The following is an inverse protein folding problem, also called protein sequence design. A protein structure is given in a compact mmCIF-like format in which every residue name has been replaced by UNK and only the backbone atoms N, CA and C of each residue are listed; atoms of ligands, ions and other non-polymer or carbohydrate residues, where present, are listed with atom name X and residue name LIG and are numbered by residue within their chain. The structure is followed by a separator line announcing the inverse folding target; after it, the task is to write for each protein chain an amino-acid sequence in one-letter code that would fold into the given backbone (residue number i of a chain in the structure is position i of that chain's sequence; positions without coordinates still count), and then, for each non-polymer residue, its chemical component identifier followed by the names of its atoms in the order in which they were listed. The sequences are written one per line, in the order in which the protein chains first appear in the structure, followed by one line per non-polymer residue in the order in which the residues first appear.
data_IF_396642159478
#
_entry.id   IF_396642159478
#
_cell.length_a   1.000
_cell.length_b   1.000
_cell.length_c   1.000
_cell.angle_alpha   90.00
_cell.angle_beta   90.00
_cell.angle_gamma   90.00
#
_symmetry.space_group_name_H-M   'P 1'
#
loop_
_entity.id
_entity.type
_entity.pdbx_description
1 polymer ?
#
# COMPACT_ATOMS: atom_id res chain seq x y z
N UNK A 1 -11.07 -3.41 -16.11
CA UNK A 1 -11.36 -5.24 -15.39
C UNK A 1 -9.99 -5.89 -16.09
N UNK A 2 -8.66 -5.77 -15.00
CA UNK A 2 -7.45 -6.21 -15.62
C UNK A 2 -7.18 -7.63 -14.50
N UNK A 3 -7.34 -8.37 -15.15
CA UNK A 3 -6.58 -9.98 -14.37
C UNK A 3 -5.21 -10.02 -14.23
N UNK A 4 -4.50 -9.99 -13.35
CA UNK A 4 -3.48 -9.86 -13.40
C UNK A 4 -2.69 -11.18 -12.92
N UNK A 5 -2.79 -12.50 -13.15
CA UNK A 5 -1.87 -13.30 -13.02
C UNK A 5 -1.64 -14.12 -14.29
N UNK A 6 -0.46 -14.18 -14.63
CA UNK A 6 0.17 -15.07 -15.66
C UNK A 6 1.50 -14.94 -15.76
N UNK A 7 2.71 -15.48 -15.52
CA UNK A 7 4.30 -15.66 -15.64
C UNK A 7 4.34 -15.47 -17.49
N UNK A 8 5.02 -14.76 -18.18
CA UNK A 8 6.12 -15.90 -19.15
C UNK A 8 7.55 -14.99 -19.17
N UNK A 9 8.73 -15.48 -18.71
CA UNK A 9 10.38 -15.06 -19.35
C UNK A 9 9.81 -15.17 -20.58
N UNK A 10 10.55 -14.01 -21.03
CA UNK A 10 11.83 -14.27 -22.01
C UNK A 10 13.13 -13.30 -21.90
N UNK A 11 14.18 -14.23 -22.54
CA UNK A 11 15.57 -13.44 -22.45
C UNK A 11 16.01 -12.22 -23.60
N UNK A 12 16.75 -11.11 -23.28
CA UNK A 12 16.88 -10.44 -24.29
C UNK A 12 18.03 -8.84 -23.45
N UNK A 13 19.20 -9.41 -24.01
CA UNK A 13 20.18 -7.81 -24.57
C UNK A 13 20.47 -7.04 -23.22
N UNK A 14 21.76 -6.94 -23.13
CA UNK A 14 22.39 -6.30 -22.13
C UNK A 14 22.97 -4.92 -22.69
N UNK A 15 22.29 -3.40 -23.40
CA UNK A 15 22.93 -2.46 -23.18
C UNK A 15 23.17 -1.70 -21.82
N UNK A 16 24.40 -1.50 -21.73
CA UNK A 16 25.42 -0.92 -20.55
C UNK A 16 24.76 0.70 -20.67
N UNK A 17 23.75 0.99 -19.89
CA UNK A 17 23.25 2.62 -19.48
C UNK A 17 23.58 2.82 -18.05
N UNK A 18 24.39 3.90 -17.95
CA UNK A 18 24.80 4.17 -16.34
C UNK A 18 23.30 4.16 -15.85
N UNK A 19 23.72 3.22 -14.70
CA UNK A 19 22.38 2.68 -13.37
C UNK A 19 21.84 3.45 -13.12
N UNK A 20 20.51 4.54 -14.11
CA UNK A 20 19.65 4.76 -13.31
C UNK A 20 18.95 4.22 -12.26
N UNK A 21 18.57 4.66 -11.38
CA UNK A 21 18.11 4.00 -9.63
C UNK A 21 16.45 4.08 -10.16
N UNK A 22 16.61 2.65 -10.22
CA UNK A 22 15.04 2.19 -10.82
C UNK A 22 14.37 1.47 -9.72
N UNK A 23 14.68 1.57 -8.38
CA UNK A 23 14.45 1.28 -7.25
C UNK A 23 13.83 1.91 -6.56
N UNK A 24 12.86 1.97 -5.17
CA UNK A 24 12.02 2.71 -4.41
C UNK A 24 13.35 3.28 -3.61
N UNK A 25 12.96 4.72 -3.53
CA UNK A 25 14.04 5.37 -2.74
C UNK A 25 13.04 6.35 -1.73
N UNK A 26 14.51 6.36 -0.56
CA UNK A 26 13.46 7.12 0.97
C UNK A 26 12.77 8.35 0.85
N UNK A 27 12.97 9.24 -0.55
CA UNK A 27 12.02 10.01 -1.00
C UNK A 27 10.29 9.91 -1.04
N UNK A 28 10.70 8.39 -2.71
CA UNK A 28 9.12 7.91 -2.19
C UNK A 28 8.72 7.54 -1.39
N UNK A 29 9.06 6.65 -0.64
CA UNK A 29 8.55 6.19 0.63
C UNK A 29 7.72 6.75 1.50
N UNK A 30 8.43 8.78 1.72
CA UNK A 30 8.04 9.26 2.58
C UNK A 30 7.14 10.48 1.81
N UNK A 31 7.07 10.26 0.35
CA UNK A 31 5.47 11.23 -0.12
C UNK A 31 4.54 9.57 0.24
N UNK A 32 4.53 8.65 -0.34
CA UNK A 32 3.31 8.02 -0.40
C UNK A 32 2.88 7.83 1.50
N UNK A 33 3.74 7.85 2.48
CA UNK A 33 3.69 7.92 3.64
C UNK A 33 2.95 9.45 4.26
N UNK A 34 3.87 10.26 3.86
CA UNK A 34 2.75 11.74 3.68
C UNK A 34 1.49 11.45 3.13
N UNK A 35 1.39 11.15 2.15
CA UNK A 35 0.14 10.95 1.71
C UNK A 35 -0.76 10.12 2.15
N UNK A 36 -0.71 9.04 2.73
CA UNK A 36 -1.41 8.22 3.04
C UNK A 36 -1.44 8.29 4.56
N UNK A 37 -0.63 8.77 5.20
CA UNK A 37 -1.21 8.77 6.72
C UNK A 37 -2.38 9.46 7.35
N UNK A 38 -2.40 10.86 6.69
CA UNK A 38 -4.04 11.64 7.13
C UNK A 38 -4.84 10.52 6.64
N UNK A 39 -4.99 9.95 5.56
CA UNK A 39 -6.37 8.83 5.17
C UNK A 39 -6.43 7.56 6.17
N UNK A 40 -5.27 7.09 6.52
CA UNK A 40 -4.56 5.94 7.49
C UNK A 40 -5.70 6.49 8.93
N UNK A 41 -4.91 7.41 9.70
CA UNK A 41 -5.46 8.41 10.83
C UNK A 41 -7.12 8.59 10.45
N UNK A 42 -7.55 9.11 9.61
CA UNK A 42 -9.04 9.27 9.42
C UNK A 42 -9.83 7.42 9.35
N UNK A 43 -9.68 6.46 8.81
CA UNK A 43 -10.21 5.39 8.67
C UNK A 43 -10.22 4.51 10.04
N UNK A 44 -8.87 4.98 10.84
CA UNK A 44 -8.42 4.26 12.26
C UNK A 44 -9.66 5.02 13.48
N UNK A 45 -9.75 6.68 13.06
CA UNK A 45 -10.45 7.08 14.33
C UNK A 45 -12.34 7.41 13.93
N UNK A 46 -12.53 7.72 12.78
CA UNK A 46 -14.12 8.17 12.75
C UNK A 46 -14.96 7.09 11.57
N UNK A 47 -15.36 6.29 12.72
CA UNK A 47 -16.22 5.07 11.99
C UNK A 47 -16.98 5.18 10.89
N UNK A 48 -18.24 6.67 10.68
CA UNK A 48 -18.72 6.95 9.60
C UNK A 48 -18.17 7.00 8.70
N UNK A 49 -16.85 7.55 8.51
CA UNK A 49 -15.71 7.87 7.64
C UNK A 49 -15.61 6.53 6.83
N UNK A 50 -14.83 5.55 7.83
CA UNK A 50 -14.53 4.14 7.25
C UNK A 50 -15.71 3.67 6.66
N UNK A 51 -16.81 3.49 7.33
CA UNK A 51 -18.09 2.91 7.02
C UNK A 51 -18.03 3.39 5.46
N UNK A 52 -18.33 4.97 5.05
CA UNK A 52 -18.60 5.01 3.71
C UNK A 52 -17.49 4.87 2.70
N UNK A 53 -16.48 4.86 3.11
CA UNK A 53 -14.97 4.57 2.79
C UNK A 53 -15.31 3.27 1.67
N UNK A 54 -15.56 1.95 3.14
CA UNK A 54 -15.58 0.69 2.77
C UNK A 54 -16.80 0.70 1.86
N UNK A 55 -17.98 1.19 2.18
CA UNK A 55 -19.29 1.07 0.99
C UNK A 55 -18.71 0.96 -0.20
N UNK A 56 -17.98 2.52 -0.48
CA UNK A 56 -17.69 3.05 -1.78
C UNK A 56 -16.75 1.99 -2.69
N UNK A 57 -15.39 1.47 -1.81
CA UNK A 57 -15.16 0.20 -2.34
C UNK A 57 -15.75 -0.94 -2.85
N UNK A 58 -16.95 -1.88 -1.83
CA UNK A 58 -17.72 -2.36 -2.36
C UNK A 58 -18.66 -2.27 -3.47
N UNK A 59 -18.76 -0.82 -3.60
CA UNK A 59 -20.13 -0.70 -4.95
C UNK A 59 -19.00 -0.34 -6.03
N UNK A 60 -17.29 -0.17 -5.98
CA UNK A 60 -16.58 0.48 -6.74
C UNK A 60 -17.10 1.79 -7.51
N UNK A 61 -17.38 2.80 -6.40
CA UNK A 61 -17.29 4.14 -6.76
C UNK A 61 -16.59 4.66 -5.93
N UNK A 62 -15.50 4.84 -7.52
CA UNK A 62 -14.25 5.80 -8.02
C UNK A 62 -14.53 7.26 -7.42
N UNK A 63 -15.91 7.87 -7.47
CA UNK A 63 -16.25 8.81 -7.67
C UNK A 63 -16.24 9.65 -6.43
N UNK A 64 -17.05 8.82 -5.24
CA UNK A 64 -17.02 9.21 -3.98
C UNK A 64 -15.67 9.14 -3.08
N UNK A 65 -15.30 7.68 -3.80
CA UNK A 65 -13.62 7.55 -3.12
C UNK A 65 -12.76 8.64 -3.05
N UNK A 66 -12.89 9.54 -4.20
CA UNK A 66 -11.94 10.60 -4.58
C UNK A 66 -12.80 11.39 -3.68
N UNK A 67 -14.05 11.88 -3.08
CA UNK A 67 -14.52 12.63 -2.35
C UNK A 67 -13.76 12.57 -1.36
N UNK A 68 -14.40 11.28 -0.99
CA UNK A 68 -13.76 10.98 0.53
C UNK A 68 -11.97 10.83 0.66
N UNK A 69 -11.23 11.06 0.38
CA UNK A 69 -9.87 11.00 -0.40
C UNK A 69 -9.46 12.28 -0.03
N UNK A 70 -10.06 13.16 -0.62
CA UNK A 70 -9.71 14.90 -0.92
C UNK A 70 -10.23 15.58 0.32
N UNK A 71 -11.11 15.03 1.30
CA UNK A 71 -11.26 15.79 2.51
C UNK A 71 -10.90 15.31 3.39
N UNK A 72 -9.55 14.30 3.57
CA UNK A 72 -8.48 14.05 4.66
C UNK A 72 -6.69 14.00 3.93
N UNK A 73 -6.98 14.11 2.86
CA UNK A 73 -5.72 13.88 2.51
C UNK A 73 -5.24 14.37 0.39
N UNK A 74 -5.33 16.05 0.83
CA UNK A 74 -4.94 16.47 -0.91
C UNK A 74 -4.17 16.12 -1.41
N UNK A 75 -2.82 15.39 -0.53
CA UNK A 75 -1.47 15.04 -1.84
C UNK A 75 -2.37 13.48 -2.26
N UNK A 76 -2.63 12.97 -1.05
CA UNK A 76 -3.28 11.56 -2.00
C UNK A 76 -4.50 11.71 -3.15
N UNK A 77 -5.36 12.45 -3.10
CA UNK A 77 -6.39 13.14 -3.92
C UNK A 77 -5.84 13.15 -5.56
N UNK A 78 -4.71 13.69 -5.33
CA UNK A 78 -3.83 14.17 -6.48
C UNK A 78 -3.54 12.99 -7.36
N UNK A 79 -3.46 11.97 -6.75
CA UNK A 79 -2.76 10.81 -7.65
C UNK A 79 -4.14 9.91 -8.34
N UNK A 80 -3.17 8.55 -8.62
CA UNK A 80 -4.11 7.39 -9.17
C UNK A 80 -4.95 7.00 -8.24
N UNK A 81 -6.27 6.96 -8.62
CA UNK A 81 -7.21 5.88 -7.02
C UNK A 81 -7.78 4.87 -8.06
N UNK A 82 -7.59 3.46 -7.84
CA UNK A 82 -8.77 2.28 -8.44
C UNK A 82 -9.13 1.48 -7.41
N UNK A 83 -10.33 0.83 -7.32
CA UNK A 83 -10.61 -0.37 -6.69
C UNK A 83 -11.11 -1.62 -7.53
N UNK A 84 -11.39 -2.32 -7.24
CA UNK A 84 -11.88 -3.72 -8.01
C UNK A 84 -12.86 -4.69 -6.73
N UNK A 85 -13.15 -3.85 -6.05
CA UNK A 85 -14.62 -4.58 -5.23
C UNK A 85 -13.93 -5.01 -3.81
N UNK A 86 -12.62 -5.55 -3.67
CA UNK A 86 -12.51 -6.10 -2.56
C UNK A 86 -10.87 -5.44 -1.67
N UNK A 87 -10.89 -4.10 -2.26
CA UNK A 87 -9.61 -3.28 -1.94
C UNK A 87 -9.48 -2.10 -2.86
N UNK A 88 -8.84 -1.13 -2.12
CA UNK A 88 -8.21 -0.05 -3.08
C UNK A 88 -7.14 0.19 -3.16
N UNK A 89 -6.71 1.24 -4.43
CA UNK A 89 -4.93 1.11 -4.56
C UNK A 89 -4.88 2.74 -4.91
N UNK A 90 -3.57 3.52 -4.14
CA UNK A 90 -3.73 4.80 -4.52
C UNK A 90 -2.12 4.94 -4.87
N UNK A 91 -1.90 5.67 -6.52
CA UNK A 91 -0.87 4.98 -7.29
C UNK A 91 -0.33 6.67 -7.29
N UNK A 92 1.22 6.54 -6.24
CA UNK A 92 1.80 7.72 -6.66
C UNK A 92 2.54 8.00 -7.61
N UNK A 93 2.28 8.33 -8.20
CA UNK A 93 2.95 8.88 -9.89
C UNK A 93 4.06 9.44 -9.66
N UNK A 94 5.25 8.93 -10.23
CA UNK A 94 6.65 9.65 -10.36
C UNK A 94 7.04 9.81 -11.86
N UNK A 95 6.61 10.99 -12.29
CA UNK A 95 6.78 11.68 -13.91
C UNK A 95 8.11 11.52 -14.35
N UNK A 96 9.29 11.32 -13.57
CA UNK A 96 10.56 10.84 -14.36
C UNK A 96 10.18 9.44 -14.78
N UNK A 97 9.78 8.23 -14.38
CA UNK A 97 9.41 7.09 -14.47
C UNK A 97 8.32 6.72 -15.14
N UNK A 98 8.64 4.91 -16.03
CA UNK A 98 7.09 4.62 -16.53
C UNK A 98 6.41 3.82 -15.20
N UNK A 99 6.77 3.97 -14.57
CA UNK A 99 6.06 3.37 -13.37
C UNK A 99 5.62 4.14 -11.94
N UNK A 100 4.97 3.60 -10.90
CA UNK A 100 4.01 4.27 -9.85
C UNK A 100 4.19 3.89 -8.42
N UNK A 101 4.14 3.95 -7.66
CA UNK A 101 4.27 3.52 -6.71
C UNK A 101 2.97 3.40 -5.67
N UNK A 102 2.16 1.93 -5.36
CA UNK A 102 0.83 1.90 -4.91
C UNK A 102 0.78 1.60 -3.65
N UNK A 103 0.03 2.25 -3.05
CA UNK A 103 -0.66 2.25 -1.60
C UNK A 103 -2.03 1.41 -1.63
N UNK A 104 -2.24 0.91 -0.81
CA UNK A 104 -3.64 -0.13 -0.62
C UNK A 104 -3.38 -1.09 0.47
N UNK A 105 -5.16 -1.32 0.68
CA UNK A 105 -5.33 -2.54 1.08
C UNK A 105 -5.91 -3.39 0.82
N UNK A 106 -6.37 -4.65 0.53
CA UNK A 106 -6.83 -5.18 -0.25
C UNK A 106 -7.42 -7.08 0.41
N UNK A 107 -8.11 -7.74 -0.10
CA UNK A 107 -7.62 -8.95 0.28
C UNK A 107 -7.37 -9.48 -1.52
N UNK A 108 -6.13 -10.27 -1.17
CA UNK A 108 -5.55 -11.39 -2.02
C UNK A 108 -7.29 -11.85 -3.11
N UNK A 109 -6.82 -11.48 -4.10
CA UNK A 109 -7.74 -12.16 -4.76
C UNK A 109 -7.76 -13.08 -5.36
N UNK A 110 -9.25 -14.04 -4.91
CA UNK A 110 -9.66 -15.02 -5.23
C UNK A 110 -10.90 -15.45 -4.99
N UNK A 111 -11.99 -16.12 -4.68
CA UNK A 111 -13.15 -16.33 -4.94
C UNK A 111 -13.87 -15.75 -4.25
N UNK A 112 -13.82 -14.61 -4.03
CA UNK A 112 -14.48 -13.27 -3.15
C UNK A 112 -14.71 -11.95 -4.12
N UNK A 113 -15.88 -11.64 -4.26
CA UNK A 113 -16.21 -10.59 -5.23
C UNK A 113 -16.81 -9.54 -4.10
N UNK A 114 -16.56 -8.57 -4.14
CA UNK A 114 -17.79 -7.39 -3.81
C UNK A 114 -17.91 -7.30 -2.38
N UNK A 115 -16.77 -7.56 -1.49
CA UNK A 115 -16.62 -7.62 0.03
C UNK A 115 -15.13 -6.75 0.37
N UNK A 116 -15.85 -5.82 1.08
CA UNK A 116 -14.74 -5.30 2.05
C UNK A 116 -15.33 -5.05 3.26
N UNK A 117 -14.10 -5.78 4.81
CA UNK A 117 -14.53 -5.54 5.98
C UNK A 117 -14.42 -4.16 6.74
N UNK A 118 -14.94 -3.28 6.65
CA UNK A 118 -15.35 -1.45 7.58
C UNK A 118 -14.17 -2.05 8.92
N UNK A 119 -14.78 -3.04 9.48
CA UNK A 119 -13.83 -3.15 11.06
C UNK A 119 -12.68 -4.07 10.59
N UNK A 120 -12.02 -4.32 9.81
CA UNK A 120 -10.78 -4.90 9.52
C UNK A 120 -10.45 -3.66 9.06
N UNK A 121 -10.36 -3.08 8.33
CA UNK A 121 -9.76 -2.13 7.55
C UNK A 121 -9.36 -0.99 8.48
N UNK A 122 -10.74 -0.70 9.51
CA UNK A 122 -10.05 0.07 11.03
C UNK A 122 -8.87 -0.39 11.63
N UNK A 123 -8.79 -1.91 11.80
CA UNK A 123 -7.50 -3.08 12.59
C UNK A 123 -6.40 -2.16 11.82
N UNK A 124 -6.69 -2.50 10.24
CA UNK A 124 -5.37 -2.54 9.89
C UNK A 124 -4.71 -1.20 10.04
N UNK A 125 -5.87 -0.44 9.72
CA UNK A 125 -5.38 1.22 9.49
C UNK A 125 -4.60 1.95 10.96
N UNK A 126 -5.30 1.31 12.03
CA UNK A 126 -4.53 2.01 13.58
C UNK A 126 -3.18 0.95 13.97
N UNK A 127 -3.12 -0.23 13.25
CA UNK A 127 -1.96 -1.11 13.24
C UNK A 127 -0.49 -0.96 12.50
N UNK A 128 -1.14 0.31 11.67
CA UNK A 128 0.17 0.63 10.55
C UNK A 128 0.20 2.05 10.65
N UNK A 129 -0.27 2.85 11.20
CA UNK A 129 -0.36 4.56 11.59
C UNK A 129 1.03 4.52 12.07
N UNK A 130 1.87 3.39 13.23
CA UNK A 130 3.45 4.27 13.71
C UNK A 130 4.50 3.61 12.83
N UNK A 131 3.70 2.79 11.54
CA UNK A 131 4.78 2.80 10.82
C UNK A 131 5.30 3.85 9.47
N UNK A 132 3.88 4.05 9.13
CA UNK A 132 3.93 5.25 7.95
C UNK A 132 3.81 6.56 8.69
N UNK A 133 4.20 6.94 10.10
CA UNK A 133 4.30 8.03 11.07
C UNK A 133 6.06 8.18 11.01
N UNK A 134 7.06 7.19 10.77
CA UNK A 134 7.96 6.88 11.30
C UNK A 134 8.72 7.29 9.58
N UNK A 135 7.85 6.27 8.79
CA UNK A 135 7.89 6.71 6.97
C UNK A 135 8.22 8.36 6.73
N UNK A 136 6.79 9.06 7.35
CA UNK A 136 6.70 10.18 7.11
C UNK A 136 7.30 11.23 7.57
N UNK A 137 7.70 10.87 8.81
CA UNK A 137 8.61 11.80 9.74
C UNK A 137 10.36 11.79 10.14
N UNK A 138 10.77 10.51 9.33
CA UNK A 138 12.27 10.33 9.61
C UNK A 138 12.70 9.79 8.41
N UNK A 139 13.09 10.89 7.69
CA UNK A 139 14.14 10.45 6.18
C UNK A 139 14.93 9.19 6.43
N UNK A 140 15.83 9.31 7.31
CA UNK A 140 17.15 8.33 7.57
C UNK A 140 16.31 6.57 7.63
N UNK A 141 15.45 6.78 8.49
CA UNK A 141 14.32 5.76 8.36
C UNK A 141 13.90 5.26 7.00
N UNK A 142 13.17 6.52 6.10
CA UNK A 142 12.79 6.24 4.99
C UNK A 142 13.61 5.81 4.18
N UNK A 143 14.69 6.15 3.93
CA UNK A 143 16.28 6.10 3.18
C UNK A 143 16.60 4.91 3.55
N UNK A 144 16.75 4.35 4.92
CA UNK A 144 17.25 2.73 5.59
C UNK A 144 16.50 1.87 4.78
N UNK A 145 14.79 2.08 4.92
CA UNK A 145 14.10 0.78 4.75
C UNK A 145 14.53 0.75 3.22
N UNK A 146 14.16 1.32 2.47
CA UNK A 146 14.14 1.59 0.85
C UNK A 146 15.89 1.36 0.59
N UNK A 147 16.47 1.26 1.33
CA UNK A 147 18.14 0.58 0.71
C UNK A 147 17.62 -0.84 1.20
N UNK A 148 17.38 -1.55 2.39
CA UNK A 148 16.91 -3.04 2.66
C UNK A 148 15.94 -3.52 1.45
N UNK A 149 15.03 -3.19 1.16
CA UNK A 149 14.28 -3.82 0.22
C UNK A 149 14.44 -3.56 -0.79
N UNK A 150 15.91 -2.48 -2.03
CA UNK A 150 16.35 -2.89 -3.10
C UNK A 150 17.79 -3.93 -2.41
N UNK A 151 18.15 -4.08 -1.75
CA UNK A 151 19.11 -5.37 -1.01
C UNK A 151 18.22 -6.56 -0.64
N UNK A 152 17.20 -6.18 -0.81
CA UNK A 152 16.36 -8.13 -0.66
C UNK A 152 16.87 -8.29 0.66
N UNK A 153 16.70 -7.17 1.84
CA UNK A 153 16.82 -7.89 3.27
C UNK A 153 15.93 -7.76 4.10
N UNK A 154 15.38 -8.83 3.44
CA UNK A 154 13.67 -9.44 3.96
C UNK A 154 13.53 -9.43 5.55
N UNK A 155 14.60 -10.28 6.27
CA UNK A 155 15.22 -10.23 7.56
C UNK A 155 14.93 -8.73 8.58
N UNK A 156 15.69 -7.96 7.85
CA UNK A 156 15.35 -6.56 8.27
C UNK A 156 13.91 -5.94 8.24
N UNK A 157 14.11 -5.87 6.59
CA UNK A 157 12.33 -5.28 6.71
C UNK A 157 11.55 -6.10 7.43
N UNK A 158 11.58 -7.45 7.44
CA UNK A 158 10.42 -7.75 9.01
C UNK A 158 10.47 -6.89 10.10
N UNK A 159 11.87 -7.21 10.38
CA UNK A 159 11.97 -7.20 12.05
C UNK A 159 11.21 -5.18 12.07
N UNK A 160 11.80 -4.60 10.99
CA UNK A 160 11.59 -2.94 11.21
C UNK A 160 10.21 -2.59 11.36
N UNK A 161 9.61 -3.56 10.56
CA UNK A 161 8.12 -3.41 10.44
C UNK A 161 7.15 -4.31 11.15
N UNK A 162 7.68 -5.10 11.86
CA UNK A 162 7.11 -5.52 13.24
C UNK A 162 7.44 -4.84 14.46
N UNK A 163 8.28 -4.15 14.25
CA UNK A 163 9.01 -3.42 15.33
C UNK A 163 8.13 -2.05 15.66
N UNK A 164 7.34 -1.62 14.47
CA UNK A 164 6.28 -0.69 14.44
C UNK A 164 4.46 -1.05 14.40
N UNK A 165 4.58 -2.08 13.87
CA UNK A 165 3.64 -2.61 13.15
C UNK A 165 3.00 -3.75 14.36
N UNK A 166 3.06 -3.67 15.61
CA UNK A 166 2.71 -4.59 16.56
C UNK A 166 1.46 -5.00 17.22
N UNK A 167 1.14 -6.01 15.80
CA UNK A 167 -0.54 -6.50 16.04
C UNK A 167 -0.51 -8.43 15.36
N UNK A 168 -0.30 -9.11 16.51
CA UNK A 168 -0.47 -11.08 15.99
C UNK A 168 -1.45 -10.97 14.86
N UNK A 169 -2.37 -10.08 14.49
CA UNK A 169 -2.96 -9.88 12.96
C UNK A 169 -1.71 -10.03 12.09
N UNK A 170 -0.69 -9.47 12.09
CA UNK A 170 0.14 -9.18 11.26
C UNK A 170 0.76 -10.83 11.11
N UNK A 171 0.65 -11.73 9.72
CA UNK A 171 1.24 -12.88 9.47
C UNK A 171 2.63 -12.95 9.19
N UNK A 172 2.59 -12.08 7.97
CA UNK A 172 4.17 -12.22 7.46
C UNK A 172 4.49 -10.63 7.09
N UNK A 173 5.29 -9.92 6.58
CA UNK A 173 5.66 -9.04 5.98
C UNK A 173 6.84 -9.67 4.85
N UNK A 174 6.97 -9.38 3.45
CA UNK A 174 7.14 -9.35 2.26
C UNK A 174 7.78 -8.03 1.32
N UNK A 175 8.69 -8.75 0.37
CA UNK A 175 9.83 -7.62 -0.12
C UNK A 175 8.93 -8.85 -1.36
N UNK A 176 8.01 -7.57 -2.38
CA UNK A 176 7.39 -7.53 -3.99
C UNK A 176 7.77 -6.57 -4.32
N UNK A 177 7.51 -6.92 -5.84
CA UNK A 177 7.41 -5.62 -6.78
C UNK A 177 8.10 -4.29 -6.20
N UNK A 178 9.67 -4.36 -5.60
CA UNK A 178 10.20 -3.46 -5.27
C UNK A 178 10.31 -2.51 -4.04
N UNK A 179 8.93 -3.40 -3.33
CA UNK A 179 8.09 -2.10 -2.10
C UNK A 179 8.18 -3.82 -1.10
N UNK A 180 7.04 -3.23 -0.18
CA UNK A 180 6.76 -4.32 1.08
C UNK A 180 5.38 -4.34 0.62
N UNK A 181 4.59 -5.98 1.23
CA UNK A 181 3.55 -6.41 1.26
C UNK A 181 3.21 -6.94 2.95
N UNK A 182 2.22 -6.28 3.83
CA UNK A 182 1.74 -6.76 4.94
C UNK A 182 0.56 -7.79 5.10
N UNK A 183 0.85 -8.86 5.27
CA UNK A 183 -0.61 -9.49 5.48
C UNK A 183 -0.83 -9.76 6.65
N UNK A 184 -2.42 -9.31 6.72
CA UNK A 184 -2.96 -9.34 8.04
C UNK A 184 -4.37 -10.44 8.26
N UNK A 185 -4.14 -11.00 8.87
CA UNK A 185 -5.91 -11.72 9.14
C UNK A 185 -6.13 -11.94 10.57
N UNK A 186 -7.46 -11.52 10.34
CA UNK A 186 -7.75 -10.80 11.71
C UNK A 186 -9.49 -11.98 12.02
N UNK A 187 -9.48 -12.38 13.24
CA UNK A 187 -10.51 -13.47 13.41
C UNK A 187 -12.01 -13.17 12.99
N UNK A 188 -11.80 -12.02 13.06
CA UNK A 188 -13.62 -11.29 12.54
C UNK A 188 -14.17 -11.09 11.25
N UNK A 189 -12.37 -12.11 10.21
CA UNK A 189 -13.31 -11.81 8.49
C UNK A 189 -12.64 -13.68 8.45
N UNK A 190 -13.33 -13.87 7.74
CA UNK A 190 -13.26 -15.48 7.25
C UNK A 190 -12.23 -15.14 5.99
N UNK A 191 -11.57 -13.47 5.49
CA UNK A 191 -10.59 -13.33 4.78
C UNK A 191 -9.70 -13.14 5.21
N UNK A 192 -8.01 -12.93 4.53
CA UNK A 192 -6.80 -12.13 5.29
C UNK A 192 -6.78 -10.68 3.82
N UNK A 193 -6.14 -9.74 4.50
CA UNK A 193 -6.08 -8.64 4.38
C UNK A 193 -4.35 -8.34 3.73
N UNK A 194 -4.09 -7.89 2.61
CA UNK A 194 -2.74 -7.26 2.34
C UNK A 194 -2.78 -5.42 2.93
N UNK A 195 -2.25 -4.76 3.29
CA UNK A 195 -1.48 -3.89 3.30
C UNK A 195 -0.37 -3.58 2.19
N UNK A 196 -0.21 -2.95 1.06
CA UNK A 196 1.02 -2.78 0.28
C UNK A 196 1.45 -1.72 -0.02
N UNK A 197 3.09 -1.39 -0.19
CA UNK A 197 3.15 -0.26 -0.73
C UNK A 197 4.40 -0.92 -1.43
N UNK A 198 3.83 -1.34 -2.77
CA UNK A 198 4.55 -1.73 -4.16
C UNK A 198 4.75 -1.03 -5.16
N UNK A 199 5.82 -1.11 -6.40
CA UNK A 199 5.81 -0.81 -7.54
C UNK A 199 4.70 -1.12 -8.75
N UNK A 200 4.49 -0.95 -9.35
CA UNK A 200 3.70 -1.46 -10.62
C UNK A 200 3.93 -0.15 -11.72
N UNK A 201 3.27 -0.71 -12.63
CA UNK A 201 3.58 -0.25 -14.14
C UNK A 201 2.41 0.98 -14.26
N UNK A 202 2.60 2.15 -14.79
CA UNK A 202 1.88 3.24 -15.35
C UNK A 202 1.03 2.69 -16.00
#
# INVERSE_FOLDING_TARGET
MAVWLSKNVTKGLIKNHPQSYTGITGGIVQKVALGMLPFYMEIASNRSYAEEWSKAIVCADLDHMKILLGSVSKLAAKQGLGTNGIGYFVDFDDKHHPWSFSNGTTIPPSKVRFHFSTRVHRAISRAVIPFYRQLASNRVFADALAVAIRRKENELVERVVRGLVCTPALKSVSIEEHGIVLLFKYPSSKYSYENLLIRVPN
#
